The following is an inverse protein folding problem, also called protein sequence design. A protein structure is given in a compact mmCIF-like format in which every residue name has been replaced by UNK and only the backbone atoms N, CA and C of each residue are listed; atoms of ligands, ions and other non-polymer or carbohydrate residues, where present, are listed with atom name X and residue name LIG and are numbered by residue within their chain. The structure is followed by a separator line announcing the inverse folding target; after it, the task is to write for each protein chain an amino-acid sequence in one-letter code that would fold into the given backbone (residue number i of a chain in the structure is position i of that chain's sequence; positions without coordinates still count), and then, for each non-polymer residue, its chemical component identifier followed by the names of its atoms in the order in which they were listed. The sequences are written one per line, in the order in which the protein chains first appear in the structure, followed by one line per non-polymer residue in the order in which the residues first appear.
data_IF_337581212923
#
_entry.id   IF_337581212923
#
_cell.length_a   1.000
_cell.length_b   1.000
_cell.length_c   1.000
_cell.angle_alpha   90.00
_cell.angle_beta   90.00
_cell.angle_gamma   90.00
#
_symmetry.space_group_name_H-M   'P 1'
#
loop_
_entity.id
_entity.type
_entity.pdbx_description
1 polymer ?
#
# COMPACT_ATOMS: atom_id res chain seq x y z
N UNK A 1 68.77 32.40 -8.27
CA UNK A 1 68.14 31.08 -7.36
C UNK A 1 66.82 31.70 -6.73
N UNK A 2 65.91 31.74 -7.59
CA UNK A 2 64.43 32.60 -7.41
C UNK A 2 63.25 31.68 -8.17
N UNK A 3 62.39 31.17 -7.28
CA UNK A 3 61.36 29.96 -7.40
C UNK A 3 60.24 30.71 -8.26
N UNK A 4 59.68 30.18 -9.33
CA UNK A 4 58.60 30.58 -10.31
C UNK A 4 57.71 30.12 -9.34
N UNK A 5 56.88 30.82 -8.64
CA UNK A 5 55.29 30.16 -8.49
C UNK A 5 54.26 29.95 -9.17
N UNK A 6 53.88 29.27 -10.12
CA UNK A 6 52.54 28.93 -10.90
C UNK A 6 51.25 29.06 -10.03
N UNK A 7 50.40 30.22 -11.29
CA UNK A 7 48.84 30.51 -10.27
C UNK A 7 48.13 29.64 -10.84
N UNK A 8 47.54 28.80 -10.42
CA UNK A 8 46.23 27.39 -10.37
C UNK A 8 45.57 28.55 -10.43
N UNK A 9 44.03 28.70 -11.39
CA UNK A 9 43.23 28.91 -11.47
C UNK A 9 41.98 27.93 -10.92
N UNK A 10 41.67 27.82 -9.93
CA UNK A 10 40.82 26.25 -9.47
C UNK A 10 39.35 27.36 -9.94
N UNK A 11 38.80 26.93 -11.10
CA UNK A 11 37.46 27.14 -11.20
C UNK A 11 36.27 26.52 -10.18
N UNK A 12 35.96 27.08 -9.56
CA UNK A 12 34.79 26.62 -8.83
C UNK A 12 33.60 26.71 -9.30
N UNK A 13 33.10 25.37 -9.84
CA UNK A 13 31.92 25.20 -10.43
C UNK A 13 30.89 25.13 -9.16
N UNK A 14 30.59 26.17 -8.48
CA UNK A 14 29.78 25.64 -7.38
C UNK A 14 28.08 24.94 -8.06
N UNK A 15 27.85 23.54 -7.79
CA UNK A 15 26.68 22.97 -7.99
C UNK A 15 25.75 23.30 -6.87
N UNK A 16 25.08 23.99 -7.50
CA UNK A 16 23.29 24.68 -6.52
C UNK A 16 22.82 23.05 -6.76
N UNK A 17 22.84 22.65 -5.68
CA UNK A 17 21.95 21.31 -4.91
C UNK A 17 20.64 22.09 -4.57
N UNK A 18 20.22 22.12 -5.72
CA UNK A 18 18.43 22.34 -4.69
C UNK A 18 18.09 20.92 -3.93
N UNK A 19 18.10 21.15 -2.99
CA UNK A 19 17.61 20.40 -2.08
C UNK A 19 16.18 20.12 -2.26
N UNK A 20 15.28 19.07 -2.90
CA UNK A 20 13.96 18.93 -2.64
C UNK A 20 13.97 19.02 -0.73
N UNK A 21 12.80 19.38 -0.34
CA UNK A 21 12.49 18.65 0.65
C UNK A 21 12.53 17.56 1.17
N UNK A 22 13.77 17.12 1.66
CA UNK A 22 13.32 15.59 2.24
C UNK A 22 12.25 15.75 3.50
N UNK A 23 11.57 15.32 3.07
CA UNK A 23 10.29 14.80 4.38
C UNK A 23 11.26 13.91 4.99
N UNK A 24 11.49 13.83 6.40
CA UNK A 24 11.83 13.00 7.40
C UNK A 24 11.15 11.81 6.80
N UNK A 25 10.62 10.94 6.04
CA UNK A 25 10.16 9.82 6.12
C UNK A 25 11.21 9.12 7.68
N UNK A 26 10.68 8.77 8.05
CA UNK A 26 11.42 7.68 9.12
C UNK A 26 12.20 6.61 8.39
N UNK A 27 13.15 6.28 9.16
CA UNK A 27 14.28 5.13 9.05
C UNK A 27 13.42 3.98 8.26
N UNK A 28 13.27 4.17 6.52
CA UNK A 28 12.78 3.39 6.20
C UNK A 28 13.85 1.65 5.61
N UNK A 29 13.25 0.99 6.08
CA UNK A 29 13.76 -0.56 6.35
C UNK A 29 13.44 -1.24 5.02
N UNK A 30 12.54 -1.57 4.55
CA UNK A 30 12.29 -1.78 3.00
C UNK A 30 11.10 -1.57 2.45
N UNK A 31 11.64 -1.47 0.29
CA UNK A 31 10.47 -1.01 -0.36
C UNK A 31 10.25 -1.85 -1.60
N UNK A 32 9.28 -2.62 -1.86
CA UNK A 32 8.67 -3.55 -2.70
C UNK A 32 7.59 -3.26 -3.68
N UNK A 33 8.04 -2.48 -4.82
CA UNK A 33 7.19 -1.50 -5.86
C UNK A 33 6.40 -3.08 -6.50
N UNK A 34 6.89 -3.98 -6.66
CA UNK A 34 6.27 -5.12 -8.00
C UNK A 34 6.22 -5.12 -9.01
N UNK A 35 7.04 -3.56 -9.70
CA UNK A 35 7.01 -3.19 -10.98
C UNK A 35 8.22 -3.94 -12.07
N UNK A 36 8.66 -4.78 -11.44
CA UNK A 36 9.25 -5.67 -12.48
C UNK A 36 8.50 -6.51 -13.53
N UNK A 37 8.70 -6.21 -15.15
CA UNK A 37 8.51 -6.70 -15.90
C UNK A 37 7.65 -8.42 -15.84
N UNK A 38 8.68 -9.01 -15.07
CA UNK A 38 8.82 -10.57 -14.97
C UNK A 38 9.93 -10.75 -13.53
N UNK A 39 9.83 -12.50 -13.35
CA UNK A 39 10.66 -13.00 -12.69
C UNK A 39 9.92 -13.04 -11.14
N UNK A 40 11.43 -13.59 -10.34
CA UNK A 40 10.70 -14.38 -9.00
C UNK A 40 11.44 -13.04 -8.48
N UNK A 41 11.22 -11.99 -8.49
CA UNK A 41 12.35 -11.07 -7.46
C UNK A 41 11.57 -9.77 -7.92
N UNK A 42 11.32 -9.26 -6.73
CA UNK A 42 11.37 -7.85 -6.24
C UNK A 42 12.23 -6.91 -5.82
N UNK A 43 12.71 -6.11 -6.56
CA UNK A 43 14.05 -5.56 -5.82
C UNK A 43 13.65 -4.63 -5.19
N UNK A 44 14.28 -4.40 -4.05
CA UNK A 44 14.37 -3.45 -2.74
C UNK A 44 14.86 -2.05 -3.21
N UNK A 45 13.87 -1.28 -3.66
CA UNK A 45 13.83 0.19 -3.60
C UNK A 45 14.48 1.22 -2.74
N UNK A 46 14.38 0.65 -1.39
CA UNK A 46 14.62 1.49 -0.34
C UNK A 46 16.39 1.33 -0.33
N UNK A 47 17.02 0.90 -0.98
CA UNK A 47 18.41 0.57 -0.99
C UNK A 47 19.61 0.28 0.53
N UNK A 48 18.29 -1.17 1.01
CA UNK A 48 18.97 -1.66 2.03
C UNK A 48 19.50 -2.80 1.85
N UNK A 49 18.59 -3.60 0.33
CA UNK A 49 19.18 -4.75 -0.21
C UNK A 49 18.12 -5.63 0.01
N UNK A 50 16.97 -5.75 0.43
CA UNK A 50 16.45 -6.64 1.05
C UNK A 50 15.41 -6.84 0.22
N UNK A 51 16.11 -7.45 -0.63
CA UNK A 51 15.12 -8.25 -2.36
C UNK A 51 14.05 -9.44 -1.82
N UNK A 52 12.87 -9.23 -2.16
CA UNK A 52 11.68 -10.21 -2.21
C UNK A 52 12.04 -11.30 -3.02
N UNK A 53 11.79 -12.62 -2.66
CA UNK A 53 11.43 -13.13 -3.26
C UNK A 53 9.85 -14.35 -3.53
N UNK A 54 9.51 -14.17 -4.92
CA UNK A 54 8.09 -14.35 -5.40
C UNK A 54 7.57 -15.87 -5.93
N UNK A 55 7.05 -16.53 -5.40
CA UNK A 55 6.39 -17.66 -5.87
C UNK A 55 5.50 -17.30 -7.31
N UNK A 56 6.00 -17.11 -8.31
CA UNK A 56 5.54 -17.03 -9.90
C UNK A 56 4.67 -18.55 -9.82
N UNK A 57 4.61 -19.46 -9.42
CA UNK A 57 3.27 -20.46 -9.91
C UNK A 57 2.09 -19.82 -9.11
N UNK A 58 2.04 -19.22 -8.01
CA UNK A 58 1.09 -19.12 -7.43
C UNK A 58 0.25 -17.47 -7.19
N UNK A 59 1.83 -16.44 -8.24
CA UNK A 59 1.21 -14.87 -7.51
C UNK A 59 1.29 -14.71 -9.55
N UNK A 60 0.74 -13.68 -10.20
CA UNK A 60 0.67 -13.13 -11.23
C UNK A 60 1.24 -11.37 -10.69
N UNK A 61 1.99 -11.35 -11.82
CA UNK A 61 2.66 -9.80 -12.47
C UNK A 61 1.71 -8.84 -12.73
N UNK A 62 0.64 -7.70 -12.48
CA UNK A 62 0.11 -6.91 -12.97
C UNK A 62 0.50 -5.82 -12.98
N UNK A 63 -0.05 -4.78 -13.98
CA UNK A 63 0.46 -3.58 -14.00
C UNK A 63 -0.96 -2.27 -13.91
N UNK A 64 -1.94 -2.86 -13.37
CA UNK A 64 -3.15 -2.31 -13.50
C UNK A 64 -2.85 -0.83 -11.69
N UNK A 65 -1.73 -1.85 -11.46
CA UNK A 65 -1.54 -0.63 -10.04
C UNK A 65 -1.64 1.19 -10.66
N UNK A 66 -2.15 1.67 -9.63
CA UNK A 66 -1.99 3.11 -9.89
C UNK A 66 -0.08 3.94 -9.88
N UNK A 67 0.40 3.28 -9.51
CA UNK A 67 1.87 3.72 -9.09
C UNK A 67 2.46 2.76 -10.28
N UNK A 68 2.15 1.70 -10.98
CA UNK A 68 2.52 0.76 -11.67
C UNK A 68 2.36 -0.70 -11.50
N UNK A 69 3.23 -0.97 -10.95
CA UNK A 69 3.12 -2.84 -10.86
C UNK A 69 2.34 -2.90 -9.81
N UNK A 70 1.87 -4.54 -9.46
CA UNK A 70 1.53 -5.33 -8.62
C UNK A 70 1.40 -6.71 -8.50
N UNK A 71 1.57 -7.63 -7.55
CA UNK A 71 1.26 -9.77 -7.43
C UNK A 71 -0.99 -9.20 -7.58
N UNK A 72 -1.17 -9.76 -8.11
CA UNK A 72 -2.05 -10.61 -8.30
C UNK A 72 -2.30 -11.69 -7.68
N UNK A 73 -3.59 -11.99 -6.65
CA UNK A 73 -3.67 -13.25 -5.77
C UNK A 73 -5.06 -13.93 -6.31
N UNK A 74 -5.00 -15.13 -6.64
CA UNK A 74 -6.46 -15.44 -7.67
C UNK A 74 -7.42 -16.60 -6.17
N UNK A 75 -6.91 -16.57 -5.26
CA UNK A 75 -7.81 -17.38 -4.22
C UNK A 75 -7.39 -19.16 -4.72
N UNK A 76 -7.65 -19.75 -5.67
CA UNK A 76 -6.93 -20.96 -6.16
C UNK A 76 -5.85 -21.55 -5.95
N UNK A 77 -4.64 -20.87 -6.49
CA UNK A 77 -3.36 -20.89 -5.85
C UNK A 77 -3.07 -20.97 -4.78
N UNK A 78 -4.13 -20.13 -3.55
CA UNK A 78 -3.98 -19.79 -2.26
C UNK A 78 -4.02 -20.97 -1.24
N UNK A 79 -5.03 -21.85 -1.58
CA UNK A 79 -4.74 -22.91 -0.91
C UNK A 79 -3.77 -24.26 -1.81
N UNK A 80 -2.89 -24.03 -0.47
CA UNK A 80 -2.48 -25.53 -0.40
C UNK A 80 -1.01 -25.49 -0.64
N UNK A 81 0.24 -25.17 -0.08
CA UNK A 81 0.95 -25.79 0.55
C UNK A 81 1.29 -26.93 1.19
N UNK A 82 1.66 -28.15 0.77
CA UNK A 82 2.00 -29.11 1.61
C UNK A 82 2.35 -28.57 3.19
N UNK A 83 2.82 -29.25 3.96
CA UNK A 83 3.86 -29.00 5.29
C UNK A 83 4.77 -29.72 4.78
N UNK A 84 5.74 -28.38 4.84
CA UNK A 84 6.94 -28.16 3.84
C UNK A 84 7.77 -28.02 2.85
N UNK A 85 6.76 -26.84 2.10
CA UNK A 85 6.73 -25.97 1.13
C UNK A 85 6.48 -24.33 1.45
N UNK A 86 7.33 -23.32 0.83
CA UNK A 86 7.07 -22.12 1.59
C UNK A 86 5.39 -21.73 1.39
N UNK A 87 5.30 -21.27 3.14
CA UNK A 87 4.08 -20.87 3.46
C UNK A 87 3.65 -19.76 3.07
N UNK A 88 4.25 -18.93 2.37
CA UNK A 88 4.09 -17.12 1.92
C UNK A 88 4.57 -17.41 0.39
N UNK A 89 3.78 -16.54 0.15
CA UNK A 89 3.89 -16.01 -1.67
C UNK A 89 4.58 -15.19 -2.38
N UNK A 90 4.94 -14.34 -1.33
CA UNK A 90 5.83 -13.49 -1.40
C UNK A 90 6.89 -13.86 0.06
N UNK A 91 8.04 -13.92 0.15
CA UNK A 91 9.11 -13.70 1.20
C UNK A 91 10.23 -12.62 1.22
N UNK A 92 10.73 -11.70 2.47
CA UNK A 92 11.76 -10.91 2.41
C UNK A 92 12.91 -11.70 3.44
N UNK A 93 14.28 -12.81 3.03
CA UNK A 93 14.40 -13.35 3.91
C UNK A 93 15.78 -12.72 4.96
N UNK A 94 16.06 -11.79 4.54
CA UNK A 94 17.15 -10.86 4.80
C UNK A 94 16.14 -9.44 5.69
N UNK A 95 15.24 -9.55 6.77
CA UNK A 95 14.54 -9.51 7.29
C UNK A 95 14.44 -9.04 8.97
N UNK A 96 15.53 -10.02 9.57
CA UNK A 96 15.81 -10.72 10.91
C UNK A 96 16.38 -9.61 11.66
N UNK A 97 16.94 -8.61 10.97
CA UNK A 97 17.49 -7.71 11.64
C UNK A 97 17.32 -6.01 12.21
N UNK A 98 15.82 -6.51 11.83
CA UNK A 98 15.36 -4.97 11.67
C UNK A 98 14.54 -4.66 13.40
N UNK A 99 14.70 -4.16 14.30
CA UNK A 99 14.36 -4.08 15.52
C UNK A 99 12.65 -2.85 15.20
N UNK A 100 11.55 -3.59 16.06
CA UNK A 100 10.67 -3.26 15.35
C UNK A 100 9.86 -2.80 16.82
N UNK A 101 10.40 -3.15 17.87
CA UNK A 101 9.98 -2.76 19.28
C UNK A 101 9.53 -1.35 20.16
N UNK A 102 10.51 -0.51 19.05
CA UNK A 102 10.36 1.02 19.80
C UNK A 102 9.70 1.87 18.97
N UNK A 103 8.95 1.10 18.09
CA UNK A 103 7.82 1.66 16.82
C UNK A 103 8.37 1.00 15.57
N UNK A 104 7.19 1.31 14.79
CA UNK A 104 7.50 0.65 13.23
C UNK A 104 6.12 0.97 12.38
N UNK A 105 6.54 1.61 11.07
CA UNK A 105 4.98 1.08 10.00
C UNK A 105 5.02 0.24 8.98
N UNK A 106 4.13 -0.11 8.79
CA UNK A 106 3.92 -1.24 7.78
C UNK A 106 3.25 -0.57 6.50
N UNK A 107 2.88 -0.45 5.30
CA UNK A 107 2.16 0.31 4.73
C UNK A 107 1.84 -0.71 3.10
N UNK A 108 1.10 -0.45 2.51
CA UNK A 108 0.76 -1.33 1.31
C UNK A 108 -0.35 -0.58 0.49
N UNK A 109 -0.72 -0.33 -0.88
CA UNK A 109 -1.53 -0.84 -1.73
C UNK A 109 -2.30 -1.61 -2.20
N UNK A 110 -3.98 -2.29 -1.29
CA UNK A 110 -4.41 -3.19 -1.69
C UNK A 110 -5.59 -2.98 -2.41
N UNK A 111 -5.86 -4.12 -3.76
CA UNK A 111 -6.99 -3.98 -4.58
C UNK A 111 -7.50 -5.46 -3.97
N UNK A 112 -8.80 -5.74 -3.10
CA UNK A 112 -9.82 -6.58 -2.56
C UNK A 112 -10.70 -6.68 -3.42
N UNK A 113 -10.93 -7.96 -4.31
CA UNK A 113 -12.07 -8.45 -4.88
C UNK A 113 -13.25 -9.52 -4.18
N UNK A 114 -12.32 -10.50 -3.57
CA UNK A 114 -12.44 -10.79 -2.49
C UNK A 114 -11.78 -11.42 -1.24
N UNK A 115 -12.15 -11.69 0.25
CA UNK A 115 -11.34 -11.88 1.11
C UNK A 115 -12.41 -12.83 2.35
N UNK A 116 -11.68 -13.55 2.53
CA UNK A 116 -12.14 -14.39 3.71
C UNK A 116 -11.72 -13.72 5.39
N UNK A 117 -12.52 -13.55 6.06
CA UNK A 117 -11.59 -12.62 7.50
C UNK A 117 -10.53 -13.12 7.31
N UNK A 118 -9.39 -12.38 8.24
CA UNK A 118 -8.19 -12.65 8.70
C UNK A 118 -7.02 -13.12 7.57
N UNK A 119 -7.34 -12.88 6.15
CA UNK A 119 -6.29 -12.67 4.91
C UNK A 119 -5.41 -11.76 5.34
N UNK A 120 -4.38 -12.12 5.33
CA UNK A 120 -3.16 -11.74 5.94
C UNK A 120 -2.68 -10.54 4.58
N UNK A 121 -1.79 -9.69 4.32
CA UNK A 121 -1.30 -8.74 4.19
C UNK A 121 -0.30 -8.56 3.98
N UNK A 122 0.12 -8.10 5.24
CA UNK A 122 1.85 -8.25 5.50
C UNK A 122 2.01 -8.82 7.05
N UNK A 123 2.56 -9.57 6.49
CA UNK A 123 3.25 -10.48 8.22
C UNK A 123 4.51 -10.41 8.31
N UNK A 124 4.80 -10.37 9.69
CA UNK A 124 6.33 -10.92 10.40
C UNK A 124 6.01 -11.87 11.73
N UNK A 125 5.81 -12.95 11.38
CA UNK A 125 5.87 -13.76 12.64
C UNK A 125 6.58 -14.78 12.27
N UNK A 126 7.37 -15.94 13.89
CA UNK A 126 7.96 -16.70 13.62
C UNK A 126 8.07 -18.09 13.14
N UNK A 127 6.27 -18.81 13.14
CA UNK A 127 5.68 -19.83 12.79
C UNK A 127 5.07 -19.74 11.16
N UNK A 128 5.04 -18.64 10.84
CA UNK A 128 4.02 -18.03 10.22
C UNK A 128 2.26 -18.44 9.82
N UNK A 129 2.31 -19.01 10.95
CA UNK A 129 0.79 -19.63 11.35
C UNK A 129 0.41 -19.48 12.45
N UNK A 130 0.86 -18.53 13.54
CA UNK A 130 0.40 -18.77 15.03
C UNK A 130 0.02 -17.54 15.26
N UNK A 131 0.00 -16.54 14.81
CA UNK A 131 -0.56 -15.56 15.35
C UNK A 131 -0.08 -15.07 16.67
N UNK A 132 1.35 -15.57 17.24
CA UNK A 132 1.26 -15.57 18.26
C UNK A 132 2.83 -15.01 18.85
N UNK A 133 3.55 -14.26 17.89
CA UNK A 133 4.21 -12.95 17.72
C UNK A 133 4.59 -12.51 17.17
N UNK A 134 5.06 -11.17 16.94
CA UNK A 134 5.81 -10.23 15.87
C UNK A 134 4.57 -9.20 15.38
N UNK A 135 4.64 -9.24 14.29
CA UNK A 135 3.33 -8.29 14.12
C UNK A 135 2.27 -8.69 12.69
N UNK A 136 1.47 -8.45 12.22
CA UNK A 136 0.64 -8.17 11.00
C UNK A 136 -0.66 -7.56 10.70
N UNK A 137 -0.39 -7.44 9.32
CA UNK A 137 -1.35 -6.09 9.24
C UNK A 137 -2.15 -7.24 7.81
N UNK A 138 -4.03 -7.43 8.13
CA UNK A 138 -4.73 -8.18 7.95
C UNK A 138 -6.03 -7.74 7.47
N UNK A 139 -6.82 -8.15 6.86
CA UNK A 139 -8.46 -8.34 6.26
C UNK A 139 -8.97 -8.76 7.33
N UNK A 140 -9.79 -7.28 8.34
CA UNK A 140 -10.31 -8.52 9.32
C UNK A 140 -11.95 -8.55 9.21
N UNK A 141 -12.86 -9.32 10.88
CA UNK A 141 -13.70 -10.00 9.86
C UNK A 141 -14.97 -9.19 9.98
N UNK A 142 -14.91 -7.86 9.67
CA UNK A 142 -16.06 -7.17 9.40
C UNK A 142 -15.77 -6.50 7.97
N UNK A 143 -15.11 -6.64 7.34
CA UNK A 143 -14.66 -6.46 6.04
C UNK A 143 -13.61 -4.96 5.98
N UNK A 144 -13.20 -4.55 7.51
CA UNK A 144 -12.33 -3.33 7.76
C UNK A 144 -10.87 -4.10 7.39
N UNK A 145 -9.63 -3.14 7.93
CA UNK A 145 -8.47 -3.23 8.39
C UNK A 145 -8.14 -3.75 9.06
N UNK A 146 -7.63 -4.98 9.99
CA UNK A 146 -7.05 -5.12 11.00
C UNK A 146 -5.44 -4.86 10.92
N UNK A 147 -5.42 -5.24 12.48
CA UNK A 147 -3.61 -5.20 12.64
C UNK A 147 -3.29 -5.59 14.58
N UNK A 148 -2.43 -6.32 13.86
CA UNK A 148 -2.09 -6.54 15.24
C UNK A 148 -0.31 -6.70 15.74
N UNK A 149 -0.27 -6.36 16.94
CA UNK A 149 1.46 -6.71 17.41
C UNK A 149 1.41 -7.80 18.70
N UNK A 150 1.73 -8.63 18.52
CA UNK A 150 2.43 -9.82 20.02
C UNK A 150 3.26 -10.20 20.26
N UNK A 151 3.70 -10.91 21.96
CA UNK A 151 4.89 -11.61 21.74
C UNK A 151 4.09 -12.59 22.82
N UNK A 152 2.96 -13.15 22.39
CA UNK A 152 2.23 -14.21 23.73
C UNK A 152 0.67 -14.16 22.97
N UNK A 153 -0.22 -14.77 23.89
CA UNK A 153 -1.66 -14.93 24.29
C UNK A 153 -2.55 -13.70 23.84
N UNK A 154 -1.96 -12.37 24.40
CA UNK A 154 -3.16 -11.21 24.80
C UNK A 154 -3.40 -10.84 23.56
N UNK A 155 -4.96 -9.87 23.74
CA UNK A 155 -5.67 -8.72 22.86
C UNK A 155 -4.74 -7.55 22.18
N UNK A 156 -3.66 -7.84 21.82
CA UNK A 156 -2.91 -6.72 21.11
C UNK A 156 -3.10 -6.29 19.74
N UNK A 157 -4.67 -6.39 19.39
CA UNK A 157 -5.32 -6.27 17.94
C UNK A 157 -5.87 -5.38 18.00
N UNK A 158 -6.02 -4.36 17.03
CA UNK A 158 -7.56 -4.00 16.62
C UNK A 158 -7.83 -4.06 15.53
N UNK A 159 -9.27 -3.71 15.44
CA UNK A 159 -9.81 -3.47 13.66
C UNK A 159 -10.49 -2.64 13.24
N UNK A 160 -11.37 -1.92 12.29
CA UNK A 160 -12.03 -0.77 11.86
C UNK A 160 -11.73 -0.45 10.68
N UNK A 161 -12.71 0.26 10.62
CA UNK A 161 -13.08 1.09 8.97
C UNK A 161 -13.59 -0.17 8.01
N UNK A 162 -13.55 0.59 6.67
CA UNK A 162 -14.52 -0.18 5.13
C UNK A 162 -13.31 -0.57 4.53
N UNK A 163 -13.11 -1.26 3.80
CA UNK A 163 -12.17 -1.65 2.23
C UNK A 163 -13.14 -1.74 1.41
N UNK A 164 -13.24 -1.22 0.57
CA UNK A 164 -14.26 -1.09 -0.55
C UNK A 164 -13.57 -2.34 -1.51
N UNK A 165 -14.44 -3.02 -1.72
CA UNK A 165 -14.42 -4.53 -2.79
C UNK A 165 -14.00 -3.73 -4.41
N UNK A 166 -13.28 -4.08 -5.20
CA UNK A 166 -12.73 -3.73 -5.98
C UNK A 166 -11.96 -2.47 -6.57
N UNK A 167 -11.58 -1.54 -5.53
CA UNK A 167 -11.15 -0.49 -5.66
C UNK A 167 -9.85 -0.67 -5.00
N UNK A 168 -8.53 0.17 -5.70
CA UNK A 168 -7.68 0.12 -4.98
C UNK A 168 -7.60 1.52 -3.81
N UNK A 169 -7.04 0.76 -2.50
CA UNK A 169 -7.23 1.57 -0.94
C UNK A 169 -5.65 1.23 -0.78
N UNK A 170 -5.08 2.45 0.21
CA UNK A 170 -3.89 2.58 0.41
C UNK A 170 -4.19 2.14 2.11
N UNK A 171 -3.47 1.37 2.97
CA UNK A 171 -3.35 0.76 4.03
C UNK A 171 -2.48 0.58 4.81
N UNK A 172 -2.19 1.41 5.92
CA UNK A 172 -1.42 1.15 6.92
C UNK A 172 -1.53 0.69 8.42
N UNK A 173 -0.64 0.18 9.15
CA UNK A 173 0.09 -0.27 10.27
C UNK A 173 0.64 0.76 10.54
N UNK A 174 0.54 1.50 11.88
CA UNK A 174 1.78 2.16 13.05
C UNK A 174 1.31 2.08 14.05
N UNK A 175 3.02 1.49 14.41
CA UNK A 175 2.61 1.44 15.68
C UNK A 175 3.74 1.94 16.89
N UNK A 176 3.87 2.35 18.30
CA UNK A 176 4.69 3.48 18.48
C UNK A 176 5.45 3.29 19.71
N UNK A 177 5.01 1.43 20.34
CA UNK A 177 5.75 0.98 20.70
C UNK A 177 4.21 0.70 22.02
N UNK A 178 3.44 1.37 22.05
CA UNK A 178 2.24 1.56 22.80
C UNK A 178 1.06 1.93 22.13
N UNK A 179 0.76 2.48 21.38
CA UNK A 179 -0.66 2.54 20.70
C UNK A 179 -0.07 2.43 18.81
N UNK A 180 -0.93 1.43 18.74
CA UNK A 180 -1.55 0.57 17.25
C UNK A 180 -2.42 1.47 16.25
N UNK A 181 -2.11 2.21 15.73
CA UNK A 181 -2.97 2.91 14.62
C UNK A 181 -3.43 2.12 13.10
N UNK A 182 -4.51 2.41 12.76
CA UNK A 182 -4.52 1.59 11.45
C UNK A 182 -5.25 2.76 10.76
N UNK A 183 -4.88 2.97 9.03
CA UNK A 183 -4.71 4.08 8.13
C UNK A 183 -5.58 3.11 6.86
N UNK A 184 -6.74 4.20 6.54
CA UNK A 184 -7.33 3.41 5.15
C UNK A 184 -7.28 5.21 4.55
N UNK A 185 -6.37 5.14 3.31
CA UNK A 185 -6.26 6.26 2.40
C UNK A 185 -5.62 7.07 3.19
N UNK A 186 -4.74 7.28 4.36
CA UNK A 186 -3.94 8.31 4.59
C UNK A 186 -4.68 8.63 6.14
N UNK A 187 -6.33 8.31 6.37
CA UNK A 187 -6.82 8.98 7.25
C UNK A 187 -7.19 7.46 8.53
N UNK A 188 -7.42 7.81 10.13
CA UNK A 188 -6.97 6.72 11.08
C UNK A 188 -8.48 6.39 10.90
N UNK A 189 -8.81 5.09 10.49
CA UNK A 189 -9.41 4.15 10.37
C UNK A 189 -9.95 3.54 12.19
N UNK A 190 -9.02 2.75 12.79
CA UNK A 190 -8.96 2.62 14.02
C UNK A 190 -7.60 2.80 15.14
N UNK A 191 -7.78 2.69 15.94
CA UNK A 191 -6.46 3.00 16.90
C UNK A 191 -6.87 2.08 18.40
N UNK A 192 -5.73 1.75 19.14
CA UNK A 192 -5.76 0.91 20.29
C UNK A 192 -4.57 1.24 21.11
N UNK A 193 -4.37 2.10 22.02
CA UNK A 193 -3.39 1.87 22.98
C UNK A 193 -3.17 0.55 24.20
N UNK A 194 -2.33 0.20 23.97
CA UNK A 194 -1.94 -1.13 24.57
C UNK A 194 -1.51 -1.15 26.47
N UNK A 195 -1.62 -1.78 27.20
CA UNK A 195 -1.48 -1.86 28.48
C UNK A 195 0.24 -1.60 28.34
N UNK A 196 0.66 -2.49 27.95
CA UNK A 196 2.44 -2.39 28.49
C UNK A 196 3.30 -2.22 26.20
N UNK A 197 4.54 -1.76 27.11
CA UNK A 197 5.14 -2.15 25.01
C UNK A 197 5.48 -3.33 25.12
N UNK A 198 4.75 -3.84 23.54
CA UNK A 198 5.17 -4.97 22.93
C UNK A 198 5.96 -5.07 21.98
N UNK A 199 7.00 -6.32 21.97
CA UNK A 199 7.75 -6.55 21.19
C UNK A 199 7.46 -7.06 19.87
N UNK A 200 7.17 -6.29 19.20
CA UNK A 200 6.46 -7.06 17.73
C UNK A 200 7.80 -7.59 16.94
N UNK A 201 8.73 -7.89 17.51
CA UNK A 201 10.12 -8.73 16.92
C UNK A 201 9.56 -9.73 17.23
N UNK A 202 10.31 -10.86 15.51
CA UNK A 202 9.98 -12.13 15.30
C UNK A 202 11.79 -12.61 14.63
N UNK A 203 11.94 -13.39 14.97
CA UNK A 203 13.19 -14.18 14.48
C UNK A 203 12.77 -14.55 12.88
N UNK A 204 11.81 -14.01 12.22
CA UNK A 204 11.53 -14.76 10.58
C UNK A 204 11.46 -13.58 9.94
N UNK A 205 11.33 -14.08 8.51
CA UNK A 205 11.39 -13.37 7.41
C UNK A 205 10.02 -12.26 7.06
N UNK A 206 10.28 -11.28 6.40
CA UNK A 206 8.92 -10.45 6.10
C UNK A 206 7.78 -11.48 5.05
N UNK A 207 6.53 -11.45 5.37
CA UNK A 207 5.84 -11.95 4.24
C UNK A 207 4.53 -11.23 3.93
N UNK A 208 4.41 -11.29 2.39
CA UNK A 208 3.06 -10.33 1.90
C UNK A 208 2.70 -11.67 1.15
N UNK A 209 0.91 -11.05 1.49
CA UNK A 209 -0.22 -11.74 1.01
C UNK A 209 -0.59 -12.99 2.15
N UNK A 210 -1.52 -13.79 1.45
CA UNK A 210 -2.02 -14.75 2.30
C UNK A 210 -1.54 -15.52 2.79
N UNK A 211 -1.71 -16.20 4.18
CA UNK A 211 -0.26 -17.24 4.45
C UNK A 211 -1.55 -18.56 4.80
N UNK A 212 -0.79 -19.30 4.30
CA UNK A 212 -0.99 -20.79 4.00
C UNK A 212 -0.82 -21.81 5.10
N UNK A 213 -1.50 -22.34 5.72
CA UNK A 213 -2.24 -23.36 6.92
C UNK A 213 -2.22 -22.50 8.39
N UNK A 214 -2.64 -20.95 8.17
CA UNK A 214 -3.48 -20.86 9.71
C UNK A 214 -5.11 -21.12 9.96
N UNK A 215 -4.89 -21.71 11.03
CA UNK A 215 -6.75 -21.92 11.09
C UNK A 215 -7.54 -20.68 10.81
N UNK A 216 -8.64 -21.18 10.21
CA UNK A 216 -9.32 -20.33 9.21
C UNK A 216 -8.82 -19.84 7.76
N UNK A 217 -9.68 -20.40 6.28
CA UNK A 217 -9.01 -20.15 4.93
C UNK A 217 -8.26 -18.72 4.94
N UNK A 218 -7.43 -18.48 4.51
CA UNK A 218 -7.05 -17.01 4.14
C UNK A 218 -7.55 -16.73 2.82
N UNK A 219 -8.22 -16.89 2.40
CA UNK A 219 -8.49 -17.09 0.51
C UNK A 219 -8.17 -15.41 0.53
N UNK A 220 -7.44 -15.05 -0.43
CA UNK A 220 -7.72 -13.65 -0.85
C UNK A 220 -7.43 -13.95 -2.32
N UNK A 221 -9.14 -12.98 -3.37
CA UNK A 221 -8.59 -12.72 -3.84
C UNK A 221 -8.07 -11.04 -4.68
N UNK A 222 -7.28 -10.60 -5.34
CA UNK A 222 -6.90 -9.54 -5.34
C UNK A 222 -5.56 -9.02 -5.60
N UNK A 223 -5.04 -7.56 -5.40
CA UNK A 223 -3.69 -7.50 -5.25
C UNK A 223 -3.25 -6.81 -4.53
N UNK A 224 -1.53 -6.79 -4.15
CA UNK A 224 -1.15 -5.64 -3.41
C UNK A 224 0.35 -5.57 -4.11
N UNK A 225 0.40 -3.80 -3.93
CA UNK A 225 1.38 -2.96 -4.36
C UNK A 225 2.18 -2.34 -3.21
N UNK A 226 3.05 -1.73 -3.71
CA UNK A 226 4.06 -0.82 -2.96
C UNK A 226 4.15 -1.05 -1.26
N UNK A 227 4.49 -1.84 -0.84
CA UNK A 227 4.51 -2.35 0.51
C UNK A 227 6.34 -1.77 0.84
N UNK A 228 5.70 -1.11 1.82
CA UNK A 228 6.95 -0.56 2.58
C UNK A 228 7.01 -0.51 4.20
N UNK A 229 7.96 -0.59 4.41
CA UNK A 229 8.45 -1.00 6.18
C UNK A 229 9.32 -0.32 6.54
N UNK A 230 9.03 0.88 7.68
CA UNK A 230 9.89 1.70 8.27
C UNK A 230 9.81 1.36 9.82
N UNK A 231 11.30 1.22 10.69
CA UNK A 231 11.45 1.04 12.00
C UNK A 231 11.00 2.24 13.09
N UNK A 232 10.34 2.90 12.28
CA UNK A 232 9.32 3.91 13.11
C UNK A 232 7.90 4.26 13.14
N UNK A 233 7.64 4.87 14.23
CA UNK A 233 6.04 5.31 13.80
C UNK A 233 5.67 5.95 13.22
N UNK A 234 5.49 6.25 11.98
CA UNK A 234 4.97 7.42 11.10
C UNK A 234 3.42 8.18 11.78
N UNK A 235 3.86 8.86 11.66
CA UNK A 235 2.62 10.42 12.12
C UNK A 235 1.37 10.55 10.87
N UNK A 236 0.01 10.85 11.40
CA UNK A 236 -1.09 11.06 10.56
C UNK A 236 -0.58 11.72 9.04
N UNK A 237 0.13 12.69 9.21
CA UNK A 237 0.38 13.30 8.29
C UNK A 237 1.60 12.54 7.49
N UNK A 238 2.26 11.77 7.50
CA UNK A 238 3.47 11.62 6.84
C UNK A 238 3.13 10.07 5.97
N UNK A 239 2.62 9.10 7.00
CA UNK A 239 1.39 7.92 6.06
C UNK A 239 0.34 8.64 5.02
N UNK A 240 -0.23 10.20 5.23
CA UNK A 240 -0.95 10.69 4.18
C UNK A 240 -0.01 11.21 2.59
N UNK A 241 1.00 11.79 3.20
CA UNK A 241 2.34 11.58 2.24
C UNK A 241 2.77 10.12 1.45
N UNK A 242 3.13 9.09 2.31
CA UNK A 242 3.30 7.69 1.79
C UNK A 242 2.54 7.38 0.50
N UNK A 243 0.78 7.06 0.93
CA UNK A 243 -0.03 7.63 -0.07
C UNK A 243 0.49 8.39 -1.46
N UNK A 244 0.46 9.22 -1.29
CA UNK A 244 1.00 10.34 -2.45
C UNK A 244 1.89 10.05 -2.87
N UNK A 245 3.25 9.42 -2.67
CA UNK A 245 4.34 8.85 -3.19
C UNK A 245 4.10 7.90 -4.61
N UNK A 246 2.87 7.07 -3.89
CA UNK A 246 3.04 5.84 -4.64
C UNK A 246 2.75 6.12 -6.16
N UNK A 247 2.59 7.57 -6.86
CA UNK A 247 2.30 7.64 -7.88
C UNK A 247 3.94 8.31 -8.28
N UNK A 248 4.73 8.66 -7.93
CA UNK A 248 5.84 9.55 -8.59
C UNK A 248 5.50 10.55 -7.75
N UNK A 249 6.80 11.40 -7.13
CA UNK A 249 6.81 12.85 -7.29
C UNK A 249 6.69 13.64 -8.09
N UNK A 250 6.42 13.30 -9.00
CA UNK A 250 5.89 14.14 -10.26
C UNK A 250 4.13 14.14 -10.39
N UNK A 251 3.26 14.06 -9.87
CA UNK A 251 1.63 13.93 -9.88
C UNK A 251 1.50 15.17 -8.76
N UNK A 252 1.16 16.45 -9.31
CA UNK A 252 0.20 17.48 -8.36
C UNK A 252 -1.15 16.13 -8.58
N UNK A 253 -1.35 16.70 -7.00
CA UNK A 253 -2.53 15.72 -6.97
C UNK A 253 -3.63 16.95 -7.46
N UNK A 254 -3.83 18.12 -7.01
CA UNK A 254 -4.73 19.45 -7.18
C UNK A 254 -4.31 19.69 -9.48
N UNK A 255 -3.61 19.08 -10.00
CA UNK A 255 -3.42 19.13 -11.19
C UNK A 255 -4.26 18.07 -12.15
N UNK A 256 -4.64 17.91 -13.43
CA UNK A 256 -5.15 17.21 -14.00
C UNK A 256 -4.44 16.60 -15.39
N UNK A 257 -3.53 15.96 -14.95
CA UNK A 257 -2.43 15.62 -16.11
C UNK A 257 -2.39 14.90 -17.56
N UNK A 258 -3.49 14.34 -17.39
CA UNK A 258 -4.27 13.77 -18.78
C UNK A 258 -5.48 14.85 -18.96
N UNK A 259 -6.50 16.01 -18.99
CA UNK A 259 -6.63 16.59 -19.12
C UNK A 259 -8.43 16.34 -19.63
N UNK A 260 -8.69 15.22 -18.84
CA UNK A 260 -9.80 14.58 -18.72
C UNK A 260 -11.32 15.22 -17.94
N UNK A 261 -10.89 16.35 -17.17
CA UNK A 261 -11.78 17.06 -15.83
C UNK A 261 -11.86 16.51 -14.56
N UNK A 262 -10.90 15.02 -14.38
CA UNK A 262 -10.83 14.63 -13.28
C UNK A 262 -9.28 15.25 -12.08
N UNK A 263 -8.97 15.03 -11.45
CA UNK A 263 -8.46 16.02 -10.82
C UNK A 263 -7.37 14.84 -10.15
N UNK A 264 -6.10 14.44 -10.71
CA UNK A 264 -4.88 14.03 -10.16
C UNK A 264 -5.32 12.92 -9.00
N UNK A 265 -5.55 13.92 -7.66
CA UNK A 265 -5.27 13.44 -6.19
C UNK A 265 -7.22 12.97 -6.31
N UNK A 266 -7.83 12.70 -6.96
CA UNK A 266 -9.20 12.02 -6.87
C UNK A 266 -8.98 10.52 -7.47
N UNK A 267 -8.24 10.92 -8.73
CA UNK A 267 -7.95 9.37 -9.45
C UNK A 267 -7.35 8.32 -9.08
N UNK A 268 -6.34 8.75 -8.33
CA UNK A 268 -5.51 8.18 -7.14
C UNK A 268 -6.10 7.73 -5.83
N UNK A 269 -7.05 8.66 -5.40
CA UNK A 269 -7.96 8.06 -4.62
C UNK A 269 -8.83 6.95 -4.63
N UNK A 270 -9.23 6.76 -6.18
CA UNK A 270 -9.80 5.55 -6.67
C UNK A 270 -9.23 4.46 -7.16
N UNK A 271 -8.25 4.61 -7.68
CA UNK A 271 -7.26 3.87 -8.33
C UNK A 271 -7.22 3.96 -10.26
N UNK A 272 -7.48 5.03 -10.25
CA UNK A 272 -7.36 5.46 -11.77
C UNK A 272 -6.19 6.36 -12.07
N UNK A 273 -5.45 6.20 -12.84
CA UNK A 273 -4.19 6.68 -13.88
C UNK A 273 -4.63 8.05 -13.93
N UNK A 274 -3.48 9.08 -13.38
CA UNK A 274 -3.61 10.47 -13.68
C UNK A 274 -2.83 11.08 -15.14
N UNK A 275 -3.05 9.40 -15.94
CA UNK A 275 -2.12 9.76 -17.47
C UNK A 275 -2.84 9.14 -18.25
N UNK A 276 -4.70 8.66 -17.88
CA UNK A 276 -5.35 7.85 -18.88
C UNK A 276 -6.19 8.37 -18.93
N UNK A 277 -6.71 9.76 -19.78
CA UNK A 277 -8.03 10.03 -19.65
C UNK A 277 -9.33 9.20 -20.26
N UNK A 278 -9.18 8.12 -20.52
CA UNK A 278 -9.85 7.15 -20.93
C UNK A 278 -10.53 7.08 -19.91
N UNK A 279 -10.23 6.60 -18.60
CA UNK A 279 -10.55 6.25 -17.33
C UNK A 279 -12.73 6.98 -17.16
N UNK A 280 -11.77 8.23 -17.21
CA UNK A 280 -13.10 8.98 -17.13
C UNK A 280 -14.33 8.59 -17.61
N UNK A 281 -14.36 8.27 -18.80
CA UNK A 281 -15.69 7.74 -19.07
C UNK A 281 -15.77 6.29 -18.81
N UNK A 282 -15.14 5.59 -18.28
CA UNK A 282 -15.60 4.51 -17.62
C UNK A 282 -16.39 4.38 -16.49
N UNK A 283 -17.32 3.34 -16.25
CA UNK A 283 -18.48 3.43 -15.12
C UNK A 283 -17.60 2.17 -14.36
N UNK A 284 -16.55 2.56 -13.39
CA UNK A 284 -16.42 1.85 -12.56
C UNK A 284 -17.07 0.72 -11.52
N UNK A 285 -18.10 1.08 -11.13
CA UNK A 285 -18.92 0.42 -10.30
C UNK A 285 -20.10 -0.31 -11.08
N UNK A 286 -20.34 0.11 -11.98
CA UNK A 286 -21.62 -0.18 -12.81
C UNK A 286 -22.85 0.63 -12.40
N UNK A 287 -23.06 1.09 -11.86
CA UNK A 287 -23.89 1.97 -11.80
C UNK A 287 -25.08 2.81 -12.59
N UNK A 288 -24.47 3.15 -13.90
CA UNK A 288 -24.87 4.07 -14.78
C UNK A 288 -24.08 5.21 -14.93
N UNK A 289 -23.23 5.59 -14.25
CA UNK A 289 -22.42 7.12 -13.56
C UNK A 289 -21.06 7.01 -14.53
N UNK A 290 -20.66 7.76 -14.91
CA UNK A 290 -19.26 7.30 -15.24
C UNK A 290 -18.37 8.06 -14.07
N UNK A 291 -16.97 7.92 -13.90
CA UNK A 291 -16.54 8.16 -13.69
C UNK A 291 -16.08 9.81 -13.07
N UNK A 292 -16.04 10.65 -14.14
CA UNK A 292 -16.43 11.71 -14.19
C UNK A 292 -17.59 13.01 -13.95
N UNK A 293 -18.24 11.51 -13.91
CA UNK A 293 -19.70 12.22 -13.34
C UNK A 293 -19.94 12.21 -11.56
N UNK A 294 -19.14 11.02 -11.41
CA UNK A 294 -19.13 11.09 -10.29
C UNK A 294 -18.24 12.14 -9.56
N UNK A 295 -16.77 12.13 -10.21
CA UNK A 295 -15.90 13.15 -9.42
C UNK A 295 -17.08 14.53 -9.40
N UNK A 296 -17.93 15.23 -10.58
CA UNK A 296 -18.38 16.26 -10.29
C UNK A 296 -19.67 16.66 -9.22
N UNK A 297 -20.18 14.90 -9.05
CA UNK A 297 -20.94 15.12 -8.22
C UNK A 297 -20.28 14.92 -6.63
N UNK A 298 -19.36 14.89 -6.35
CA UNK A 298 -18.35 14.35 -5.17
C UNK A 298 -19.00 12.66 -4.84
N UNK A 299 -19.64 12.12 -5.65
CA UNK A 299 -19.90 10.52 -5.92
C UNK A 299 -18.15 9.59 -5.40
N UNK A 300 -18.43 8.13 -4.67
CA UNK A 300 -17.10 7.52 -4.80
C UNK A 300 -17.44 6.33 -5.65
N UNK A 301 -17.02 6.53 -6.92
CA UNK A 301 -16.50 5.29 -8.16
C UNK A 301 -16.59 4.09 -7.88
N UNK A 302 -16.48 3.57 -6.78
CA UNK A 302 -16.41 1.89 -5.91
C UNK A 302 -17.24 1.62 -5.44
N UNK A 303 -18.72 2.80 -5.48
CA UNK A 303 -19.90 2.55 -4.54
C UNK A 303 -21.20 2.87 -5.67
N UNK A 304 -21.71 2.00 -5.63
CA UNK A 304 -23.03 2.07 -6.48
C UNK A 304 -23.90 3.18 -6.08
N UNK A 305 -24.31 3.92 -6.89
CA UNK A 305 -25.52 4.79 -6.48
C UNK A 305 -26.85 4.05 -6.16
N UNK A 306 -27.29 3.72 -4.89
CA UNK A 306 -28.34 3.04 -4.41
C UNK A 306 -29.56 4.03 -4.98
N UNK A 307 -29.70 4.85 -6.05
CA UNK A 307 -31.08 5.35 -6.81
C UNK A 307 -29.92 6.16 -7.93
N UNK A 308 -29.80 5.06 -8.84
CA UNK A 308 -29.15 5.76 -10.36
C UNK A 308 -30.72 6.10 -11.01
N UNK A 309 -30.91 7.00 -11.18
CA UNK A 309 -32.13 7.08 -11.62
C UNK A 309 -31.77 7.33 -13.07
N UNK A 310 -33.17 5.77 -13.53
CA UNK A 310 -32.56 5.70 -15.51
C UNK A 310 -33.26 7.14 -15.94
N UNK A 311 -32.10 7.61 -16.94
CA UNK A 311 -32.40 8.90 -17.55
C UNK A 311 -33.04 9.91 -16.81
N UNK A 312 -31.89 10.86 -16.47
CA UNK A 312 -31.97 12.43 -17.06
C UNK A 312 -31.29 13.42 -17.69
N UNK A 313 -30.43 12.75 -18.33
CA UNK A 313 -29.79 13.68 -19.60
C UNK A 313 -30.84 13.89 -20.42
N UNK A 314 -32.10 14.82 -20.55
CA UNK A 314 -32.75 15.16 -21.29
C UNK A 314 -32.02 16.64 -22.10
N UNK A 315 -31.73 16.48 -22.66
CA UNK A 315 -30.95 17.93 -23.88
C UNK A 315 -31.54 19.45 -23.24
N UNK A 316 -30.57 19.48 -22.76
CA UNK A 316 -31.25 21.41 -22.80
C UNK A 316 -31.09 21.60 -24.30
N UNK A 317 -32.49 21.69 -25.15
CA UNK A 317 -32.57 22.62 -26.05
C UNK A 317 -32.68 23.83 -25.78
N UNK A 318 -31.75 24.54 -26.22
CA UNK A 318 -31.94 26.08 -26.12
C UNK A 318 -32.78 26.57 -27.08
N UNK A 319 -33.65 27.28 -26.29
CA UNK A 319 -34.66 27.92 -27.26
C UNK A 319 -34.35 29.73 -27.24
N UNK A 320 -33.74 30.01 -28.08
CA UNK A 320 -33.91 31.51 -28.25
C UNK A 320 -34.99 32.04 -28.70
N UNK A 321 -35.30 33.75 -28.19
CA UNK A 321 -36.48 33.70 -28.57
C UNK A 321 -35.76 34.19 -30.07
#
# INVERSE_FOLDING_TARGET
MMKDKGLSVLCLVGLLAVSAPAIESGRLEGWWRFSEPSGDVSLDSSGNLRDALIDTNAVERISSAPGGGALWFDSVTNIGCSAGESLAFVEVPDFADIHVSNGFTVAAWVFVENAAPFSALVMRTSDRNGWNDGFGLYLGERGGLGGFVRAGIDANAVEGGEILSNCWTHVAMSYSGRNLSLYIDGKVAASKEFQTEEPANAAAALSVGPLVGGGNQSSFVGAIADVRVWSEALTPNQVKSVRSQFLGDSIDPNDDDDSDGILNGWEVRYGFDPRDGTDAQSDHDRDGLTNLQEFRLGRNPCVKAQNAVPSLIKSFTVVTP
#
